data_IF_796216598394
#
_entry.id   IF_796216598394
#
_cell.length_a   1.000
_cell.length_b   1.000
_cell.length_c   1.000
_cell.angle_alpha   90.00
_cell.angle_beta   90.00
_cell.angle_gamma   90.00
#
_symmetry.space_group_name_H-M   'P 1'
#
loop_
_entity.id
_entity.type
_entity.pdbx_description
1 polymer ?
#
# COMPACT_ATOMS: atom_id res chain seq x y z
N UNK A 1 23.27 27.83 -30.56
CA UNK A 1 23.61 28.57 -29.33
C UNK A 1 23.23 27.65 -27.94
N UNK A 2 24.58 27.53 -27.23
CA UNK A 2 24.65 26.89 -26.25
C UNK A 2 23.56 27.47 -24.86
N UNK A 3 22.57 26.92 -24.16
CA UNK A 3 22.32 27.72 -23.01
C UNK A 3 23.91 27.53 -22.07
N UNK A 4 23.61 28.53 -20.99
CA UNK A 4 24.48 28.59 -20.21
C UNK A 4 23.76 28.36 -18.75
N UNK A 5 24.68 27.43 -18.02
CA UNK A 5 24.09 26.79 -16.97
C UNK A 5 24.49 28.00 -15.72
N UNK A 6 23.84 28.68 -14.84
CA UNK A 6 24.36 29.30 -13.59
C UNK A 6 23.62 28.94 -12.50
N UNK A 7 24.29 28.19 -11.62
CA UNK A 7 23.79 28.09 -10.38
C UNK A 7 23.26 28.71 -9.75
N UNK A 8 22.51 28.68 -8.97
CA UNK A 8 21.58 28.79 -7.54
C UNK A 8 21.18 27.36 -6.77
N UNK A 9 21.70 27.72 -5.51
CA UNK A 9 21.33 27.19 -4.40
C UNK A 9 20.14 26.90 -4.18
N UNK A 10 19.51 26.02 -4.45
CA UNK A 10 17.76 25.76 -3.90
C UNK A 10 18.04 24.76 -2.56
N UNK A 11 16.92 25.41 -1.31
CA UNK A 11 16.21 23.90 -0.56
C UNK A 11 16.01 22.63 -1.14
N UNK A 12 15.88 21.92 -0.18
CA UNK A 12 15.29 20.28 -0.67
C UNK A 12 14.20 20.73 -0.49
N UNK A 13 13.72 20.54 -1.86
CA UNK A 13 12.20 20.31 -2.17
C UNK A 13 11.91 19.37 -3.11
N UNK A 14 11.76 17.83 -2.90
CA UNK A 14 11.97 17.35 -4.72
C UNK A 14 11.25 18.15 -5.72
N UNK A 15 11.83 18.06 -6.69
CA UNK A 15 11.55 18.96 -7.92
C UNK A 15 10.59 18.00 -9.17
N UNK A 16 9.47 17.88 -9.26
CA UNK A 16 8.68 17.87 -10.36
C UNK A 16 10.00 18.16 -11.71
N UNK A 17 10.40 17.14 -12.81
CA UNK A 17 10.66 17.44 -14.12
C UNK A 17 9.92 18.08 -14.66
N UNK A 18 9.69 19.65 -14.36
CA UNK A 18 8.88 20.39 -15.36
C UNK A 18 9.45 20.04 -17.21
N UNK A 19 8.42 19.73 -17.80
CA UNK A 19 9.27 19.95 -19.77
C UNK A 19 7.75 20.99 -20.05
N UNK A 20 8.74 22.43 -20.29
CA UNK A 20 7.87 23.51 -20.90
C UNK A 20 7.91 23.10 -22.51
N UNK A 21 6.71 23.06 -22.82
CA UNK A 21 6.65 23.15 -24.19
C UNK A 21 5.62 24.64 -24.25
N UNK A 22 5.50 26.19 -24.61
CA UNK A 22 4.50 26.67 -25.01
C UNK A 22 3.71 27.67 -23.71
N UNK A 23 4.77 27.56 -22.34
CA UNK A 23 4.38 27.79 -21.42
C UNK A 23 3.43 27.56 -19.99
N UNK A 24 2.81 26.25 -20.37
CA UNK A 24 2.18 25.48 -19.85
C UNK A 24 2.64 24.46 -19.23
N UNK A 25 3.04 24.71 -17.73
CA UNK A 25 4.01 23.42 -17.05
C UNK A 25 3.14 22.20 -16.94
N UNK A 26 3.02 21.03 -17.47
CA UNK A 26 2.66 20.02 -17.05
C UNK A 26 3.70 19.01 -16.79
N UNK A 27 2.68 19.01 -15.34
CA UNK A 27 3.58 18.33 -14.39
C UNK A 27 3.23 16.72 -15.47
N UNK A 28 4.72 15.74 -15.60
CA UNK A 28 5.10 14.65 -15.97
C UNK A 28 4.38 13.46 -15.11
N UNK A 29 3.49 13.21 -15.15
CA UNK A 29 2.90 12.04 -13.96
C UNK A 29 4.20 10.78 -13.73
N UNK A 30 4.46 10.83 -12.55
CA UNK A 30 5.41 9.33 -12.34
C UNK A 30 4.66 7.72 -13.08
N UNK A 31 5.88 7.10 -13.16
CA UNK A 31 5.35 5.85 -14.32
C UNK A 31 4.85 4.92 -13.95
N UNK A 32 4.75 5.01 -12.04
CA UNK A 32 3.60 3.78 -11.56
C UNK A 32 2.07 4.30 -11.47
N UNK A 33 1.56 5.83 -11.85
CA UNK A 33 0.44 6.28 -12.05
C UNK A 33 0.01 5.68 -13.22
N UNK A 34 0.78 5.89 -14.34
CA UNK A 34 0.89 5.03 -16.23
C UNK A 34 0.66 3.94 -15.85
N UNK A 35 0.88 3.07 -15.38
CA UNK A 35 1.10 1.57 -15.27
C UNK A 35 -0.21 1.15 -14.72
N UNK A 36 -0.96 2.07 -13.84
CA UNK A 36 -2.05 1.69 -13.25
C UNK A 36 -3.17 1.91 -14.37
N UNK A 37 -3.23 2.49 -15.49
CA UNK A 37 -3.84 2.92 -16.57
C UNK A 37 -4.25 1.84 -17.42
N UNK A 38 -3.06 1.07 -17.76
CA UNK A 38 -3.03 -0.11 -18.43
C UNK A 38 -3.49 -1.91 -17.56
N UNK A 39 -3.87 -1.77 -16.26
CA UNK A 39 -4.41 -2.64 -15.71
C UNK A 39 -5.94 -3.15 -16.09
N UNK A 40 -6.58 -2.03 -16.60
CA UNK A 40 -7.85 -2.75 -16.69
C UNK A 40 -7.61 -3.42 -18.61
N UNK A 41 -8.67 -3.91 -18.66
CA UNK A 41 -9.80 -4.73 -18.00
C UNK A 41 -9.03 -6.03 -16.95
N UNK A 42 -8.28 -6.05 -17.38
CA UNK A 42 -7.17 -7.84 -16.89
C UNK A 42 -7.23 -7.84 -15.19
N UNK A 43 -6.83 -6.54 -14.97
CA UNK A 43 -7.19 -6.33 -13.77
C UNK A 43 -8.03 -6.47 -12.96
N UNK A 44 -9.37 -6.44 -13.01
CA UNK A 44 -10.79 -7.04 -12.63
C UNK A 44 -10.51 -8.29 -12.10
N UNK A 45 -9.72 -9.50 -13.01
CA UNK A 45 -9.93 -10.66 -12.21
C UNK A 45 -8.66 -11.22 -12.28
N UNK A 46 -7.45 -10.16 -12.32
CA UNK A 46 -6.19 -10.72 -11.87
C UNK A 46 -5.43 -10.08 -11.61
N UNK A 47 -5.04 -10.21 -10.24
CA UNK A 47 -4.29 -9.47 -9.30
C UNK A 47 -3.03 -9.05 -9.99
N UNK A 48 -2.09 -10.11 -11.10
CA UNK A 48 -1.01 -10.03 -10.79
C UNK A 48 -0.70 -8.88 -11.97
N UNK A 49 -1.66 -8.26 -12.27
CA UNK A 49 -1.52 -6.89 -13.01
C UNK A 49 -1.49 -5.63 -12.47
N UNK A 50 -1.75 -5.43 -11.04
CA UNK A 50 -1.21 -4.80 -9.83
C UNK A 50 -0.04 -4.64 -9.58
N UNK A 51 0.62 -6.12 -9.51
CA UNK A 51 2.05 -6.28 -8.38
C UNK A 51 2.97 -5.03 -9.65
N UNK A 52 3.14 -4.80 -10.47
CA UNK A 52 4.23 -3.87 -10.93
C UNK A 52 3.51 -2.50 -10.74
N UNK A 53 2.89 -1.61 -11.02
CA UNK A 53 2.29 -0.53 -10.61
C UNK A 53 2.94 -0.50 -9.34
N UNK A 54 2.00 -1.46 -7.93
CA UNK A 54 2.34 -1.13 -6.52
C UNK A 54 3.98 -1.53 -6.13
N UNK A 55 4.64 -1.89 -7.15
CA UNK A 55 6.03 -2.13 -6.97
C UNK A 55 6.58 -0.57 -6.57
N UNK A 56 6.25 -0.08 -8.00
CA UNK A 56 6.41 1.26 -8.21
C UNK A 56 6.41 2.37 -7.52
N UNK A 57 5.30 1.87 -6.98
CA UNK A 57 4.23 3.24 -5.99
C UNK A 57 5.79 3.08 -4.76
N UNK A 58 5.70 1.61 -4.24
CA UNK A 58 6.08 1.74 -2.90
C UNK A 58 7.66 1.82 -3.21
N UNK A 59 8.42 1.80 -4.40
CA UNK A 59 9.73 2.32 -4.41
C UNK A 59 10.01 3.35 -4.23
N UNK A 60 8.95 4.21 -4.20
CA UNK A 60 8.58 5.88 -4.74
C UNK A 60 8.69 6.20 -3.27
N UNK A 61 7.53 5.37 -2.49
CA UNK A 61 7.17 5.67 -0.99
C UNK A 61 8.25 5.85 -0.13
N UNK A 62 8.75 4.47 -0.31
CA UNK A 62 9.91 3.76 0.66
C UNK A 62 11.64 3.69 -0.37
N UNK A 63 11.98 4.84 0.05
CA UNK A 63 13.06 4.99 -1.31
C UNK A 63 13.86 3.82 -0.38
N UNK A 64 14.86 3.30 -1.27
CA UNK A 64 16.04 2.47 -0.18
C UNK A 64 17.00 3.69 0.23
N UNK A 65 17.62 5.06 -0.44
CA UNK A 65 18.25 5.77 0.26
C UNK A 65 17.82 6.09 1.93
N UNK A 66 16.39 5.49 2.31
CA UNK A 66 15.72 6.29 3.59
C UNK A 66 16.09 4.68 4.96
N UNK A 67 16.64 3.77 3.89
CA UNK A 67 17.21 2.60 4.57
C UNK A 67 15.66 1.67 4.64
N UNK A 68 14.83 1.94 3.72
CA UNK A 68 13.69 1.00 4.13
C UNK A 68 14.14 -0.19 2.30
N UNK A 69 13.75 -1.42 2.47
CA UNK A 69 13.52 -2.25 1.76
C UNK A 69 11.75 -3.02 1.95
N UNK A 70 12.00 -3.37 0.44
CA UNK A 70 10.24 -3.81 -0.19
C UNK A 70 10.52 -4.97 -0.28
N UNK A 71 9.90 -6.03 0.22
CA UNK A 71 10.60 -7.72 0.02
C UNK A 71 8.77 -7.95 -0.43
N UNK A 72 8.66 -8.56 -1.45
CA UNK A 72 7.90 -9.17 -2.05
C UNK A 72 7.65 -10.34 -1.38
N UNK A 73 6.16 -10.75 -0.25
CA UNK A 73 6.38 -12.30 0.15
C UNK A 73 5.17 -13.18 -0.95
N UNK A 74 5.46 -14.44 -1.05
CA UNK A 74 4.23 -15.23 -1.53
C UNK A 74 3.60 -15.91 -0.73
N UNK A 75 2.51 -16.14 -0.55
CA UNK A 75 1.75 -17.35 0.44
C UNK A 75 1.65 -18.45 -0.06
N UNK A 76 2.36 -20.32 -0.26
CA UNK A 76 2.07 -21.32 -1.09
C UNK A 76 0.82 -21.82 -0.94
N UNK A 77 -0.04 -22.22 -1.40
CA UNK A 77 -1.72 -22.11 -0.83
C UNK A 77 -1.51 -23.51 0.03
N UNK A 78 -2.37 -23.36 1.24
CA UNK A 78 -2.07 -24.45 2.41
C UNK A 78 -2.71 -25.70 2.08
N UNK A 79 -3.31 -25.83 0.87
CA UNK A 79 -4.27 -27.07 0.12
C UNK A 79 -3.15 -27.22 -1.36
N UNK A 80 -3.04 -28.75 -1.32
CA UNK A 80 -1.96 -28.51 -3.01
C UNK A 80 -2.50 -28.49 -4.25
N UNK A 81 -3.99 -28.43 -3.86
CA UNK A 81 -5.43 -27.77 -5.11
C UNK A 81 -5.65 -26.19 -5.23
N UNK A 82 -5.21 -25.33 -4.37
CA UNK A 82 -5.00 -24.39 -4.66
C UNK A 82 -4.46 -23.24 -5.17
N UNK A 83 -4.24 -23.25 -6.52
CA UNK A 83 -3.47 -22.30 -7.53
C UNK A 83 -3.58 -20.82 -6.51
N UNK A 84 -4.40 -20.12 -5.96
CA UNK A 84 -3.76 -19.33 -5.15
C UNK A 84 -2.69 -18.63 -4.80
N UNK A 85 -1.86 -18.52 -5.32
CA UNK A 85 -0.40 -17.56 -4.81
C UNK A 85 -0.74 -16.03 -4.44
N UNK A 86 -1.09 -15.55 -3.15
CA UNK A 86 -1.50 -14.11 -3.15
C UNK A 86 0.33 -13.72 -2.70
N UNK A 87 0.64 -12.70 -3.73
CA UNK A 87 1.95 -11.79 -3.68
C UNK A 87 1.66 -10.39 -2.28
N UNK A 88 2.27 -10.57 -1.41
CA UNK A 88 2.10 -9.17 -0.65
C UNK A 88 3.44 -8.55 -0.46
N UNK A 89 3.41 -6.94 -0.34
CA UNK A 89 4.71 -6.38 -0.47
C UNK A 89 4.87 -6.14 1.31
N UNK A 90 5.96 -6.73 1.98
CA UNK A 90 6.31 -5.99 3.24
C UNK A 90 7.52 -4.95 3.06
N UNK A 91 7.40 -4.00 3.58
CA UNK A 91 8.23 -2.71 3.73
C UNK A 91 8.69 -3.12 5.10
N UNK A 92 10.17 -3.26 4.81
CA UNK A 92 11.16 -3.30 6.51
C UNK A 92 11.77 -2.26 6.52
N UNK A 93 12.23 -1.72 7.68
CA UNK A 93 13.20 -0.30 8.49
C UNK A 93 14.43 -1.76 9.13
N UNK A 94 15.11 -2.03 8.77
CA UNK A 94 16.26 -2.54 9.70
C UNK A 94 15.54 -4.03 10.16
N UNK A 95 14.91 -4.80 9.39
CA UNK A 95 15.31 -6.29 9.08
C UNK A 95 13.55 -6.65 9.75
N UNK A 96 12.86 -5.24 10.50
CA UNK A 96 11.86 -5.30 10.90
C UNK A 96 10.49 -4.83 9.96
N UNK A 97 9.37 -5.23 10.16
CA UNK A 97 7.90 -4.84 9.25
C UNK A 97 7.24 -3.50 9.61
N UNK A 98 7.32 -2.59 8.92
CA UNK A 98 6.95 -1.05 9.45
C UNK A 98 5.78 -0.77 8.73
N UNK A 99 5.28 -1.40 7.46
CA UNK A 99 3.92 -0.87 6.48
C UNK A 99 3.93 -2.44 5.57
N UNK A 100 2.74 -3.21 5.17
CA UNK A 100 2.17 -3.68 4.45
C UNK A 100 1.33 -3.40 3.36
N UNK A 101 1.30 -4.31 1.99
CA UNK A 101 -0.08 -4.17 1.16
C UNK A 101 -0.16 -5.56 0.81
N UNK A 102 -1.59 -6.25 1.06
CA UNK A 102 -2.17 -7.40 0.17
C UNK A 102 -2.99 -6.54 -1.09
N UNK A 103 -2.63 -6.89 -2.21
CA UNK A 103 -2.95 -7.09 -3.59
C UNK A 103 -4.02 -8.01 -4.12
N UNK A 104 -5.34 -7.66 -4.79
CA UNK A 104 -6.43 -8.16 -4.68
C UNK A 104 -6.93 -7.78 -6.62
N UNK A 105 -7.60 -8.55 -6.81
CA UNK A 105 -7.98 -7.78 -8.24
C UNK A 105 -9.58 -7.13 -7.80
N UNK A 106 -9.63 -5.85 -8.61
CA UNK A 106 -10.65 -4.99 -8.52
C UNK A 106 -11.93 -5.79 -8.74
N UNK A 107 -12.27 -6.43 -9.56
CA UNK A 107 -13.47 -7.11 -9.43
C UNK A 107 -14.04 -7.66 -8.27
N UNK A 108 -12.94 -8.10 -7.31
CA UNK A 108 -13.34 -8.77 -5.50
C UNK A 108 -14.06 -7.60 -4.68
N UNK A 109 -13.91 -5.91 -5.63
CA UNK A 109 -14.57 -4.74 -4.16
C UNK A 109 -16.65 -5.30 -4.42
N UNK A 110 -16.85 -6.19 -5.89
CA UNK A 110 -18.39 -6.00 -6.05
C UNK A 110 -18.54 -7.50 -5.12
N UNK A 111 -18.15 -8.29 -4.54
CA UNK A 111 -18.62 -9.88 -3.76
C UNK A 111 -18.08 -9.98 -2.58
N UNK A 112 -19.71 -9.82 -1.52
CA UNK A 112 -18.85 -9.70 0.08
C UNK A 112 -18.21 -10.85 0.18
N UNK A 113 -18.10 -12.19 -0.29
CA UNK A 113 -17.36 -13.56 -0.02
C UNK A 113 -15.61 -12.54 -0.17
N UNK A 114 -15.15 -12.12 -1.48
CA UNK A 114 -14.21 -11.43 -1.89
C UNK A 114 -13.75 -11.18 -0.89
N UNK A 115 -14.39 -9.50 -0.41
CA UNK A 115 -14.16 -8.81 0.72
C UNK A 115 -13.75 -9.13 1.65
N UNK A 116 -14.63 -10.34 2.37
CA UNK A 116 -14.51 -11.25 3.65
C UNK A 116 -12.98 -11.97 3.40
N UNK A 117 -12.64 -12.18 2.63
CA UNK A 117 -11.42 -12.99 2.25
C UNK A 117 -10.08 -12.43 2.65
N UNK A 118 -9.99 -11.26 2.08
CA UNK A 118 -9.62 -9.82 2.05
C UNK A 118 -9.21 -9.55 3.46
N UNK A 119 -10.73 -9.12 3.83
CA UNK A 119 -10.15 -8.59 5.19
C UNK A 119 -9.34 -10.02 6.55
N UNK A 120 -9.75 -11.32 5.95
CA UNK A 120 -9.31 -12.36 6.76
C UNK A 120 -8.15 -12.39 6.63
N UNK A 121 -7.67 -12.24 5.39
CA UNK A 121 -6.24 -12.12 5.20
C UNK A 121 -5.18 -11.10 6.01
N UNK A 122 -5.48 -9.94 5.55
CA UNK A 122 -5.33 -8.57 6.08
C UNK A 122 -5.31 -8.98 7.83
N UNK A 123 -6.18 -9.88 8.46
CA UNK A 123 -6.11 -9.95 10.24
C UNK A 123 -5.03 -10.99 10.18
N UNK A 124 -4.80 -12.23 9.31
CA UNK A 124 -3.53 -13.28 9.32
C UNK A 124 -2.68 -12.66 9.62
N UNK A 125 -2.31 -11.66 8.65
CA UNK A 125 -0.88 -10.89 8.46
C UNK A 125 -0.75 -10.42 9.92
N UNK A 126 -1.70 -9.69 10.12
CA UNK A 126 -1.48 -8.95 11.46
C UNK A 126 -0.76 -9.29 12.80
N UNK A 127 -1.59 -10.61 12.32
CA UNK A 127 -1.42 -12.02 13.87
C UNK A 127 -0.12 -12.30 13.42
N UNK A 128 0.20 -12.60 12.34
CA UNK A 128 2.09 -13.09 11.98
C UNK A 128 2.82 -12.17 12.28
N UNK A 129 2.33 -10.76 12.32
CA UNK A 129 3.86 -9.64 12.53
C UNK A 129 3.30 -8.97 14.22
N UNK A 130 2.27 -9.76 14.73
CA UNK A 130 2.64 -8.87 16.34
C UNK A 130 3.61 -9.32 17.07
N UNK A 131 4.07 -10.16 16.83
CA UNK A 131 5.83 -10.24 17.88
C UNK A 131 7.33 -9.92 16.78
N UNK A 132 6.83 -9.42 15.85
CA UNK A 132 8.10 -8.83 15.35
C UNK A 132 7.84 -7.51 14.63
N UNK A 133 6.64 -6.76 15.10
CA UNK A 133 6.47 -5.16 15.43
C UNK A 133 7.49 -4.80 16.00
N UNK A 134 8.50 -3.96 15.91
CA UNK A 134 9.45 -3.15 16.68
C UNK A 134 9.07 -1.39 16.82
N UNK A 135 7.89 -1.27 15.91
CA UNK A 135 7.23 0.32 16.12
C UNK A 135 5.62 0.17 17.10
N UNK A 136 5.58 1.59 17.43
CA UNK A 136 4.31 1.60 18.39
C UNK A 136 3.02 1.79 17.45
N UNK A 137 3.43 1.41 16.04
CA UNK A 137 2.03 0.89 15.24
C UNK A 137 2.02 0.79 14.00
N UNK A 138 1.81 -0.77 13.85
CA UNK A 138 1.71 -1.15 12.46
C UNK A 138 0.71 -1.02 11.36
N UNK A 139 1.07 -0.54 10.45
CA UNK A 139 -0.07 -0.06 9.01
C UNK A 139 0.26 -1.15 8.19
N UNK A 140 -1.03 -1.31 7.74
CA UNK A 140 -1.63 -2.26 6.57
C UNK A 140 -2.58 -1.90 5.54
N UNK A 141 -2.48 -2.05 4.35
CA UNK A 141 -3.06 -1.43 3.26
C UNK A 141 -3.67 -3.18 2.56
N UNK A 142 -4.98 -3.40 2.91
CA UNK A 142 -5.69 -3.98 1.73
C UNK A 142 -5.99 -3.13 0.19
N UNK A 143 -5.35 -3.90 -0.96
CA UNK A 143 -5.97 -3.18 -2.20
C UNK A 143 -6.62 -4.22 -3.23
N UNK A 144 -8.11 -3.40 -3.35
CA UNK A 144 -8.78 -4.14 -4.14
C UNK A 144 -8.47 -3.66 -5.67
N UNK A 145 -7.55 -3.68 -6.52
CA UNK A 145 -7.35 -3.17 -7.31
C UNK A 145 -6.57 -1.66 -7.09
N UNK A 146 -7.28 -0.27 -7.56
CA UNK A 146 -7.32 1.30 -6.98
C UNK A 146 -7.55 1.04 -5.66
N UNK A 147 -8.83 0.58 -5.23
CA UNK A 147 -9.49 0.63 -4.25
C UNK A 147 -8.79 0.21 -2.87
N UNK A 148 -8.46 1.17 -1.45
CA UNK A 148 -7.58 0.94 -0.47
C UNK A 148 -8.45 0.64 0.95
N UNK A 149 -8.17 -0.50 1.35
CA UNK A 149 -8.66 -0.35 2.94
C UNK A 149 -7.75 0.15 3.64
N UNK A 150 -7.41 0.87 4.51
CA UNK A 150 -6.19 0.96 5.41
C UNK A 150 -6.68 0.17 6.79
N UNK A 151 -5.86 -0.62 7.10
CA UNK A 151 -5.62 -1.19 8.33
C UNK A 151 -4.95 -0.25 9.71
N UNK A 152 -4.75 -0.27 10.81
CA UNK A 152 -3.77 -0.06 11.80
C UNK A 152 -3.69 -0.78 12.85
N UNK A 153 -2.80 -1.36 13.26
CA UNK A 153 -2.19 -2.29 14.79
C UNK A 153 -1.46 -1.59 15.56
N UNK A 154 -2.32 -1.45 16.91
CA UNK A 154 -1.38 -0.94 17.84
C UNK A 154 -0.73 -2.24 18.52
N UNK A 155 0.42 -1.81 18.45
CA UNK A 155 1.33 -2.85 19.25
C UNK A 155 1.05 -2.82 20.79
N UNK A 156 1.15 -2.24 21.71
CA UNK A 156 0.79 -2.00 22.89
C UNK A 156 -0.83 -2.62 23.84
N UNK A 157 -1.75 -2.38 23.07
CA UNK A 157 -3.03 -2.71 23.13
C UNK A 157 -3.50 -3.94 22.44
N UNK A 158 -2.73 -3.99 21.68
CA UNK A 158 -2.74 -5.38 20.43
C UNK A 158 -4.17 -4.96 19.68
N UNK A 159 -4.70 -3.46 19.87
CA UNK A 159 -5.67 -3.61 19.19
C UNK A 159 -5.86 -3.36 17.90
N UNK A 160 -6.58 -3.64 16.32
CA UNK A 160 -6.71 -4.12 15.34
C UNK A 160 -7.81 -2.38 14.59
N UNK A 161 -7.94 -2.33 14.05
CA UNK A 161 -8.63 -1.30 13.34
C UNK A 161 -8.29 -1.63 11.78
N UNK A 162 -9.73 -1.30 11.13
CA UNK A 162 -11.22 -1.82 11.61
C UNK A 162 -11.26 -2.74 12.05
N UNK A 163 -11.99 -2.99 13.41
CA UNK A 163 -12.70 -3.73 14.12
C UNK A 163 -12.94 -5.12 13.53
N UNK A 164 -13.06 -6.03 14.03
CA UNK A 164 -13.74 -7.87 13.40
C UNK A 164 -15.10 -7.42 13.54
N UNK A 165 -15.78 -8.09 12.03
CA UNK A 165 -17.35 -7.73 12.15
C UNK A 165 -17.85 -9.27 12.48
N UNK A 166 -18.32 -9.73 13.64
CA UNK A 166 -18.96 -11.12 13.73
C UNK A 166 -19.56 -11.73 12.88
N UNK A 167 -19.67 -13.22 12.41
CA UNK A 167 -20.67 -13.61 11.82
C UNK A 167 -21.54 -14.27 12.18
N UNK A 168 -22.96 -13.72 11.58
CA UNK A 168 -24.08 -14.08 11.99
C UNK A 168 -24.18 -15.65 11.67
N UNK A 169 -24.59 -16.17 13.17
CA UNK A 169 -24.79 -17.60 13.46
C UNK A 169 -26.03 -17.59 12.06
N UNK A 170 -26.81 -17.15 11.88
CA UNK A 170 -28.06 -17.66 11.24
C UNK A 170 -28.23 -16.80 9.57
N UNK A 171 -27.66 -16.06 9.16
CA UNK A 171 -27.83 -15.06 8.01
C UNK A 171 -26.81 -14.62 7.55
N UNK A 172 -26.72 -14.55 6.18
CA UNK A 172 -25.22 -13.87 5.45
C UNK A 172 -25.18 -12.76 6.12
N UNK A 173 -24.20 -12.36 6.51
CA UNK A 173 -24.01 -10.91 6.77
C UNK A 173 -22.91 -10.26 6.32
N UNK A 174 -22.51 -9.35 6.07
CA UNK A 174 -21.64 -8.06 5.50
C UNK A 174 -20.18 -8.07 6.28
N UNK A 175 -19.55 -8.83 6.77
CA UNK A 175 -18.35 -8.84 7.41
C UNK A 175 -16.98 -7.82 6.91
N UNK A 176 -17.49 -7.26 5.69
CA UNK A 176 -15.77 -6.29 5.73
C UNK A 176 -16.85 -5.65 4.12
N UNK A 177 -17.84 -4.65 4.89
CA UNK A 177 -18.39 -3.66 3.73
C UNK A 177 -17.12 -2.85 2.91
N UNK A 178 -17.80 -2.96 1.64
CA UNK A 178 -17.58 -2.23 1.08
C UNK A 178 -16.68 -0.88 0.87
N UNK A 179 -18.11 0.25 2.16
CA UNK A 179 -17.28 1.02 2.53
C UNK A 179 -15.87 1.25 3.64
N UNK A 180 -15.07 0.17 3.24
CA UNK A 180 -13.93 -0.08 4.26
C UNK A 180 -12.94 0.52 3.38
N UNK A 181 -12.97 0.39 1.70
CA UNK A 181 -12.33 0.35 0.82
C UNK A 181 -12.68 1.65 0.02
N UNK A 182 -12.39 2.92 0.81
CA UNK A 182 -12.82 3.79 0.67
C UNK A 182 -12.01 4.93 -0.11
N UNK A 183 -10.40 4.61 -0.16
CA UNK A 183 -9.60 5.44 -0.78
C UNK A 183 -9.27 5.18 -2.21
N UNK A 184 -9.42 5.84 -3.49
CA UNK A 184 -8.96 5.98 -4.60
C UNK A 184 -7.94 5.85 -4.60
N UNK A 185 -6.87 5.04 -4.64
CA UNK A 185 -5.39 5.88 -5.02
C UNK A 185 -5.31 6.39 -6.49
N UNK A 186 -5.75 6.46 -7.30
CA UNK A 186 -5.97 7.28 -8.43
C UNK A 186 -6.61 8.32 -8.61
N UNK A 187 -7.35 9.07 -7.03
CA UNK A 187 -7.66 10.20 -7.10
C UNK A 187 -6.47 11.27 -6.74
N UNK A 188 -7.00 12.48 -6.52
CA UNK A 188 -5.41 13.18 -5.68
C UNK A 188 -5.88 13.23 -4.06
N UNK A 189 -6.67 13.09 -3.76
CA UNK A 189 -7.27 12.93 -1.95
C UNK A 189 -6.68 11.83 -1.91
N UNK A 190 -6.95 10.55 -2.82
CA UNK A 190 -5.95 9.36 -2.22
C UNK A 190 -4.78 9.08 -2.33
N UNK A 191 -4.31 9.53 -3.13
CA UNK A 191 -2.78 9.19 -3.22
C UNK A 191 -2.22 10.35 -2.18
N UNK A 192 -2.82 11.14 -2.21
CA UNK A 192 -2.19 12.32 -0.69
C UNK A 192 -2.53 11.74 0.75
N UNK A 193 -3.52 10.57 1.27
CA UNK A 193 -4.01 10.20 2.13
C UNK A 193 -2.89 8.88 2.39
N UNK A 194 -2.25 8.26 1.36
CA UNK A 194 -1.54 7.22 1.57
C UNK A 194 -0.23 7.97 1.44
N UNK A 195 -0.01 9.28 1.24
CA UNK A 195 1.64 9.51 0.92
C UNK A 195 1.66 10.01 2.49
N UNK A 196 0.54 10.95 3.24
CA UNK A 196 0.59 11.14 4.64
C UNK A 196 0.29 9.88 5.70
N UNK A 197 -0.29 8.68 5.40
CA UNK A 197 0.57 7.41 6.02
C UNK A 197 1.28 6.85 5.89
N UNK A 198 2.51 7.27 4.77
CA UNK A 198 3.76 6.52 4.54
C UNK A 198 4.49 7.63 5.49
N UNK A 199 4.17 9.00 5.50
CA UNK A 199 5.13 10.04 6.33
C UNK A 199 5.40 10.16 7.63
N UNK A 200 3.66 9.64 8.13
CA UNK A 200 3.61 8.63 9.49
C UNK A 200 4.58 7.46 9.68
N UNK A 201 4.37 6.93 8.67
CA UNK A 201 5.21 5.46 9.16
C UNK A 201 6.83 5.64 9.01
N UNK A 202 7.09 6.51 8.20
CA UNK A 202 8.51 6.79 8.55
C UNK A 202 8.91 7.79 10.19
N UNK A 203 8.17 8.95 10.42
CA UNK A 203 8.55 9.70 11.67
C UNK A 203 8.29 8.32 12.63
N UNK A 204 7.54 7.14 12.98
CA UNK A 204 7.89 6.58 13.89
C UNK A 204 8.99 5.62 13.46
N UNK A 205 9.71 5.21 12.20
CA UNK A 205 10.98 4.24 12.15
C UNK A 205 12.16 5.13 13.01
N UNK A 206 11.97 6.94 12.44
CA UNK A 206 12.70 7.69 13.37
C UNK A 206 13.10 7.83 14.61
N UNK A 207 11.96 7.42 15.47
CA UNK A 207 11.45 7.65 16.89
C UNK A 207 12.56 6.56 17.20
N UNK A 208 11.67 5.05 16.69
CA UNK A 208 12.74 4.03 17.15
C UNK A 208 14.46 3.85 17.06
N UNK A 209 14.82 4.39 16.53
CA UNK A 209 16.16 4.46 15.96
C UNK A 209 17.24 5.44 16.66
N UNK A 210 16.65 6.11 17.20
CA UNK A 210 16.71 7.26 18.62
C UNK A 210 16.69 6.40 19.90
N UNK A 211 15.99 5.63 20.26
CA UNK A 211 15.93 4.79 21.72
C UNK A 211 16.53 3.71 21.77
N UNK A 212 17.22 3.02 20.86
CA UNK A 212 18.97 2.14 21.00
C UNK A 212 20.05 2.65 21.44
#
# INVERSE_FOLDING_TARGET
MKPAFVGARADRGHSYVSTSYNGLMFAVKPMWERDFYTVTPLGEVDETEYYGPYNGLLLELFPGPEHFMIVPRYKRPTHPQSIDFTTFFIVQSHNHPVFFIEIKPSGHLRKISYRSAADQQMRERFDAFAEEVNIAKLYGVSALGTQLCVYSYDSASGTLIPGAIERDTTHVNDRAPAAWWDVDIMTPEGEQRLRELVTHVKDMCVTVSVSV
#
